data_IF_055180315989
#
_entry.id   IF_055180315989
#
_cell.length_a   1.000
_cell.length_b   1.000
_cell.length_c   1.000
_cell.angle_alpha   90.00
_cell.angle_beta   90.00
_cell.angle_gamma   90.00
#
_symmetry.space_group_name_H-M   'P 1'
#
loop_
_entity.id
_entity.type
_entity.pdbx_description
1 polymer ?
#
# COMPACT_ATOMS: atom_id res chain seq x y z
N UNK A 1 5.50 -7.22 20.79
CA UNK A 1 4.21 -7.15 19.68
C UNK A 1 3.57 -8.62 20.72
N UNK A 2 2.78 -8.42 21.70
CA UNK A 2 1.72 -9.08 22.60
C UNK A 2 0.47 -9.36 22.13
N UNK A 3 0.04 -9.48 21.00
CA UNK A 3 -1.19 -9.55 20.27
C UNK A 3 -1.36 -11.08 20.81
N UNK A 4 -2.79 -10.89 21.06
CA UNK A 4 -3.30 -11.77 21.92
C UNK A 4 -3.53 -13.37 21.11
N UNK A 5 -3.60 -14.39 21.15
CA UNK A 5 -3.89 -15.80 20.40
C UNK A 5 -5.50 -15.44 20.05
N UNK A 6 -5.98 -15.31 19.21
CA UNK A 6 -7.12 -15.38 18.85
C UNK A 6 -7.96 -16.51 18.41
N UNK A 7 -7.24 -17.44 17.92
CA UNK A 7 -8.06 -19.10 17.28
C UNK A 7 -6.91 -19.85 17.61
N UNK A 8 -7.42 -20.38 17.94
CA UNK A 8 -7.03 -22.10 18.34
C UNK A 8 -7.22 -23.13 17.60
N UNK A 9 -6.02 -23.70 16.65
CA UNK A 9 -5.97 -25.00 15.81
C UNK A 9 -6.05 -26.31 16.46
N UNK A 10 -6.78 -27.16 16.28
CA UNK A 10 -6.37 -28.44 16.96
C UNK A 10 -5.61 -29.93 15.85
N UNK A 11 -5.35 -28.91 14.78
CA UNK A 11 -4.78 -30.01 14.15
C UNK A 11 -3.79 -29.61 13.43
N UNK A 12 -2.50 -30.19 13.36
CA UNK A 12 -1.55 -29.42 12.83
C UNK A 12 -1.03 -30.21 11.49
N UNK A 13 -0.94 -29.32 10.86
CA UNK A 13 -0.48 -29.60 9.17
C UNK A 13 0.69 -29.09 9.31
N UNK A 14 1.84 -29.87 8.65
CA UNK A 14 3.25 -29.63 8.25
C UNK A 14 3.14 -28.47 7.62
N UNK A 15 1.67 -27.83 6.90
CA UNK A 15 2.18 -26.30 5.68
C UNK A 15 0.74 -25.62 5.84
N UNK A 16 0.77 -24.44 6.15
CA UNK A 16 -0.53 -24.05 6.70
C UNK A 16 -0.39 -22.53 5.07
N UNK A 17 -1.27 -22.46 4.47
CA UNK A 17 -1.21 -21.28 3.48
C UNK A 17 -3.14 -20.47 4.22
N UNK A 18 -2.48 -19.01 4.41
CA UNK A 18 -3.41 -18.42 4.80
C UNK A 18 -3.55 -16.95 3.82
N UNK A 19 -4.88 -16.45 3.89
CA UNK A 19 -5.13 -15.17 2.88
C UNK A 19 -5.98 -14.68 3.95
N UNK A 20 -5.72 -12.78 3.12
CA UNK A 20 -6.83 -12.10 3.48
C UNK A 20 -6.83 -10.72 2.24
N UNK A 21 -8.22 -9.85 1.98
CA UNK A 21 -7.57 -9.21 1.17
C UNK A 21 -7.62 -7.81 1.98
N UNK A 22 -7.25 -6.86 0.91
CA UNK A 22 -7.53 -5.39 1.69
C UNK A 22 -7.42 -4.28 0.65
N UNK A 23 -7.98 -3.35 0.92
CA UNK A 23 -8.20 -1.96 -0.11
C UNK A 23 -7.20 -0.97 -0.37
N UNK A 24 -6.61 -0.76 -1.22
CA UNK A 24 -6.08 0.65 -1.65
C UNK A 24 -7.08 1.45 -3.08
N UNK A 25 -7.46 2.59 -2.29
CA UNK A 25 -7.78 3.31 -2.53
C UNK A 25 -7.74 3.83 -4.33
N UNK A 26 -8.19 4.07 -5.31
CA UNK A 26 -7.42 4.26 -6.56
C UNK A 26 -7.18 5.17 -6.95
N UNK A 27 -7.04 6.24 -6.03
CA UNK A 27 -6.24 7.23 -6.27
C UNK A 27 -4.82 8.20 -4.81
N UNK A 28 -4.58 6.68 -4.60
CA UNK A 28 -3.53 6.44 -3.67
C UNK A 28 -2.54 5.19 -3.79
N UNK A 29 -1.59 5.68 -3.46
CA UNK A 29 -0.56 4.65 -2.91
C UNK A 29 -0.30 4.73 -1.62
N UNK A 30 1.19 3.89 -1.27
CA UNK A 30 1.25 3.24 -0.12
C UNK A 30 2.58 3.74 -0.16
N UNK A 31 2.93 3.92 0.68
CA UNK A 31 4.37 4.22 1.00
C UNK A 31 4.67 3.87 2.58
N UNK A 32 6.03 3.70 3.28
CA UNK A 32 6.73 3.01 3.95
C UNK A 32 5.84 1.58 4.47
N UNK A 33 5.85 0.96 3.67
CA UNK A 33 4.84 -0.25 3.73
C UNK A 33 5.84 -0.97 4.59
N UNK A 34 5.28 -1.94 6.08
CA UNK A 34 5.88 -2.57 7.42
C UNK A 34 5.18 -3.46 7.10
N UNK A 35 5.88 -5.18 6.96
CA UNK A 35 5.26 -6.23 7.67
C UNK A 35 5.54 -6.54 8.90
N UNK A 36 5.06 -6.80 9.59
CA UNK A 36 5.12 -7.42 11.05
C UNK A 36 4.58 -8.65 11.23
N UNK A 37 5.42 -9.72 11.64
CA UNK A 37 5.12 -11.34 11.42
C UNK A 37 5.48 -11.80 12.72
N UNK A 38 4.76 -12.88 13.49
CA UNK A 38 5.05 -13.72 14.68
C UNK A 38 4.67 -14.73 14.51
N UNK A 39 5.68 -15.96 13.89
CA UNK A 39 5.55 -17.16 13.57
C UNK A 39 6.40 -18.14 14.22
N UNK A 40 5.66 -19.64 13.93
CA UNK A 40 6.65 -20.53 13.82
C UNK A 40 6.03 -21.73 13.04
N UNK A 41 7.19 -22.03 12.18
CA UNK A 41 9.10 -21.99 12.62
C UNK A 41 9.26 -21.01 11.37
N UNK A 42 8.69 -21.23 9.85
CA UNK A 42 8.99 -20.21 8.74
C UNK A 42 7.60 -20.23 8.03
N UNK A 43 7.75 -18.72 7.68
CA UNK A 43 6.83 -18.72 6.48
C UNK A 43 7.35 -17.88 5.49
N UNK A 44 6.62 -17.62 4.43
CA UNK A 44 6.67 -17.19 3.00
C UNK A 44 5.59 -16.39 2.28
N UNK A 45 5.59 -14.78 2.75
CA UNK A 45 4.76 -13.66 2.53
C UNK A 45 4.39 -13.61 1.05
N UNK A 46 2.97 -13.25 0.59
CA UNK A 46 2.89 -13.25 -0.81
C UNK A 46 2.00 -12.24 -1.36
N UNK A 47 2.34 -11.12 -2.12
CA UNK A 47 1.18 -9.96 -2.48
C UNK A 47 1.02 -10.24 -3.86
N UNK A 48 -0.46 -10.54 -4.02
CA UNK A 48 -1.24 -10.37 -4.97
C UNK A 48 -0.51 -12.01 -5.86
N UNK A 49 -0.37 -13.01 -5.05
CA UNK A 49 0.07 -14.48 -6.09
C UNK A 49 2.07 -13.78 -5.85
N UNK A 50 3.13 -12.96 -5.56
CA UNK A 50 3.94 -12.79 -5.92
C UNK A 50 4.34 -13.08 -4.54
N UNK A 51 5.68 -13.59 -3.79
CA UNK A 51 6.61 -13.29 -3.06
C UNK A 51 7.10 -11.88 -2.73
N UNK A 52 6.94 -11.54 -1.26
CA UNK A 52 7.45 -10.40 -1.19
C UNK A 52 8.30 -10.38 0.05
N UNK A 53 8.21 -11.40 0.92
CA UNK A 53 9.02 -11.42 2.11
C UNK A 53 8.78 -13.14 2.50
N UNK A 54 10.66 -13.41 3.08
CA UNK A 54 10.50 -14.59 4.13
C UNK A 54 10.98 -14.66 5.24
N UNK A 55 10.99 -15.23 6.25
CA UNK A 55 10.91 -15.34 7.68
C UNK A 55 11.62 -16.90 7.66
N UNK A 56 12.52 -16.95 8.65
CA UNK A 56 13.00 -18.71 9.12
C UNK A 56 13.44 -19.31 8.08
N UNK A 57 13.88 -18.75 6.68
CA UNK A 57 14.09 -19.48 5.22
C UNK A 57 15.14 -19.20 4.54
N UNK A 58 15.99 -19.93 4.45
CA UNK A 58 16.64 -19.61 3.82
C UNK A 58 16.38 -18.72 1.72
N UNK A 59 17.17 -17.27 1.90
CA UNK A 59 16.61 -17.02 0.08
C UNK A 59 16.37 -18.05 -0.79
N UNK A 60 15.45 -17.83 -1.88
CA UNK A 60 15.50 -19.10 -2.94
C UNK A 60 14.78 -20.20 -2.65
N UNK A 61 15.31 -21.06 -1.29
CA UNK A 61 14.88 -22.28 -1.04
C UNK A 61 13.40 -22.82 -1.65
N UNK A 62 12.81 -23.36 -2.48
CA UNK A 62 11.75 -23.62 -2.94
C UNK A 62 10.90 -24.89 -2.32
N UNK A 63 10.16 -24.43 -1.49
CA UNK A 63 9.10 -25.42 -0.41
C UNK A 63 7.69 -25.73 -1.44
N UNK A 64 7.66 -26.96 -0.94
CA UNK A 64 6.52 -27.53 -1.28
C UNK A 64 5.45 -27.66 -0.38
N UNK A 65 4.68 -28.71 -0.40
CA UNK A 65 3.28 -28.97 1.00
C UNK A 65 4.25 -29.56 2.13
N UNK A 66 5.47 -30.15 1.93
CA UNK A 66 6.15 -30.98 2.78
C UNK A 66 6.75 -30.00 4.07
N UNK A 67 6.87 -30.49 5.40
CA UNK A 67 7.80 -29.48 6.30
C UNK A 67 9.08 -28.72 6.28
N UNK A 68 9.29 -27.78 6.48
CA UNK A 68 10.83 -27.33 6.73
C UNK A 68 11.74 -28.03 6.69
N UNK A 69 12.31 -28.38 6.02
CA UNK A 69 13.52 -29.19 6.33
C UNK A 69 14.80 -28.35 7.03
N UNK A 70 14.57 -28.02 8.06
CA UNK A 70 15.16 -26.73 9.21
C UNK A 70 15.10 -27.28 10.60
N UNK A 71 15.95 -26.30 11.50
CA UNK A 71 15.99 -26.24 12.69
C UNK A 71 14.43 -26.19 13.19
N UNK A 72 13.74 -26.20 14.19
CA UNK A 72 12.90 -25.77 15.05
C UNK A 72 13.66 -24.42 15.54
N UNK A 73 12.84 -23.26 15.21
CA UNK A 73 13.36 -22.09 15.10
C UNK A 73 12.51 -20.98 17.27
N UNK A 74 11.29 -21.88 17.23
CA UNK A 74 10.30 -21.54 17.99
C UNK A 74 9.63 -20.48 17.49
N UNK A 75 9.26 -19.67 17.92
CA UNK A 75 8.54 -18.37 18.01
C UNK A 75 9.23 -17.53 17.36
N UNK A 76 9.28 -17.27 16.17
CA UNK A 76 10.31 -15.58 16.00
C UNK A 76 9.53 -14.11 15.26
N UNK A 77 9.69 -13.34 15.84
CA UNK A 77 8.99 -12.28 15.18
C UNK A 77 9.68 -11.42 14.47
N UNK A 78 9.23 -10.72 13.69
CA UNK A 78 9.68 -10.07 12.39
C UNK A 78 9.30 -8.81 12.00
N UNK A 79 10.31 -7.99 11.22
CA UNK A 79 9.52 -6.98 10.57
C UNK A 79 10.47 -6.13 9.44
N UNK A 80 9.74 -5.91 8.45
CA UNK A 80 10.24 -5.72 7.55
C UNK A 80 9.86 -4.34 6.81
N UNK A 81 10.88 -3.61 6.26
CA UNK A 81 10.14 -2.26 5.18
C UNK A 81 9.89 -2.57 4.09
N UNK A 82 9.22 -3.00 3.24
CA UNK A 82 9.01 -3.64 1.90
C UNK A 82 9.07 -2.65 0.82
N UNK A 83 8.99 -2.49 -0.49
CA UNK A 83 8.80 -2.09 -1.63
C UNK A 83 7.89 -2.81 -2.27
N UNK A 84 6.45 -2.60 -2.54
CA UNK A 84 5.73 -3.32 -3.09
C UNK A 84 5.05 -2.63 -4.16
N UNK A 85 6.12 -3.15 -5.28
CA UNK A 85 6.33 -2.30 -6.64
C UNK A 85 4.65 -3.70 -7.88
N UNK A 86 3.82 -4.74 -6.41
CA UNK A 86 3.02 -5.81 -7.32
C UNK A 86 1.89 -4.84 -6.52
N UNK A 87 1.48 -3.58 -5.90
CA UNK A 87 0.49 -3.19 -5.30
C UNK A 87 -0.50 -2.44 -6.18
N UNK A 88 -1.81 -2.94 -6.38
CA UNK A 88 -2.47 -2.45 -6.88
C UNK A 88 -3.69 -1.57 -6.64
N UNK A 89 -4.35 -0.79 -7.06
CA UNK A 89 -5.43 0.12 -6.61
C UNK A 89 -6.62 -0.73 -6.50
N UNK A 90 -7.46 -0.63 -5.29
CA UNK A 90 -8.50 -1.68 -5.65
C UNK A 90 -8.24 -2.52 -5.02
N UNK A 91 -8.68 -3.85 -4.88
CA UNK A 91 -8.56 -4.96 -3.64
C UNK A 91 -7.58 -5.73 -4.03
N UNK A 92 -6.41 -6.07 -2.96
CA UNK A 92 -5.27 -6.60 -3.15
C UNK A 92 -5.12 -7.85 -2.42
N UNK A 93 -4.47 -8.78 -2.76
CA UNK A 93 -4.42 -10.44 -1.24
C UNK A 93 -3.19 -10.19 -0.60
N UNK A 94 -3.19 -10.21 0.83
CA UNK A 94 -2.01 -11.01 1.43
C UNK A 94 -1.82 -12.20 1.64
N UNK A 95 -0.85 -13.43 1.05
CA UNK A 95 -1.37 -14.58 1.44
C UNK A 95 0.24 -14.67 2.14
N UNK A 96 0.00 -15.99 3.06
CA UNK A 96 1.17 -16.83 3.91
C UNK A 96 1.70 -18.13 3.53
N UNK A 97 2.24 -18.79 3.61
CA UNK A 97 2.73 -19.97 3.73
C UNK A 97 3.61 -20.37 4.89
N UNK A 98 2.77 -21.02 5.96
CA UNK A 98 3.84 -21.34 6.90
C UNK A 98 3.79 -22.52 7.25
N UNK A 99 5.29 -22.98 7.06
CA UNK A 99 6.11 -24.10 7.66
C UNK A 99 6.21 -24.59 9.07
N UNK A 100 6.06 -25.62 9.44
CA UNK A 100 6.80 -26.15 10.72
C UNK A 100 7.78 -27.17 10.48
N UNK A 101 8.92 -26.82 11.20
CA UNK A 101 9.84 -27.54 11.23
C UNK A 101 9.48 -29.41 10.91
N UNK A 102 10.67 -29.74 10.23
CA UNK A 102 10.73 -31.66 10.05
C UNK A 102 11.19 -32.45 10.92
N UNK A 103 11.57 -31.84 12.27
CA UNK A 103 12.09 -31.75 13.43
C UNK A 103 10.76 -32.05 14.51
N UNK A 104 9.89 -31.69 14.30
CA UNK A 104 8.64 -31.05 15.23
C UNK A 104 7.56 -32.27 14.56
N UNK A 105 7.61 -32.52 12.86
CA UNK A 105 6.54 -33.02 12.42
C UNK A 105 6.74 -34.26 12.76
N UNK A 106 8.15 -35.13 12.68
CA UNK A 106 8.60 -36.54 13.24
C UNK A 106 9.16 -36.59 14.19
N UNK A 107 9.00 -35.58 15.39
CA UNK A 107 9.23 -36.14 16.63
C UNK A 107 7.83 -36.58 17.28
N UNK A 108 8.09 -37.85 18.38
CA UNK A 108 7.01 -39.00 18.47
C UNK A 108 6.50 -37.73 19.97
N UNK A 109 6.79 -36.27 19.79
CA UNK A 109 6.27 -35.06 20.73
C UNK A 109 5.21 -34.82 20.64
N UNK A 110 4.43 -34.24 21.72
CA UNK A 110 3.09 -33.63 21.77
C UNK A 110 3.12 -32.08 21.42
N UNK A 111 3.69 -31.63 20.68
CA UNK A 111 3.91 -30.47 20.74
C UNK A 111 4.31 -29.84 19.66
N UNK A 112 3.10 -29.69 18.66
CA UNK A 112 2.93 -28.78 17.43
C UNK A 112 2.60 -27.74 17.78
N UNK A 113 3.58 -26.64 18.11
CA UNK A 113 2.71 -25.42 17.91
C UNK A 113 2.93 -24.15 16.99
N UNK A 114 1.81 -24.49 16.20
CA UNK A 114 1.46 -23.27 15.14
C UNK A 114 1.29 -21.82 15.78
N UNK A 115 2.31 -21.00 15.59
CA UNK A 115 1.89 -19.58 15.72
C UNK A 115 2.11 -18.88 14.60
N UNK A 116 1.08 -17.81 14.06
CA UNK A 116 0.56 -17.23 13.16
C UNK A 116 0.21 -16.09 13.81
N UNK A 117 0.86 -14.76 13.33
CA UNK A 117 0.19 -13.29 13.02
C UNK A 117 0.98 -12.67 12.03
N UNK A 118 0.29 -11.80 11.56
CA UNK A 118 0.73 -11.08 10.50
C UNK A 118 0.12 -9.87 10.34
N UNK A 119 0.63 -8.32 10.45
CA UNK A 119 0.11 -6.92 10.14
C UNK A 119 1.09 -6.36 9.39
N UNK A 120 0.23 -5.96 7.85
CA UNK A 120 0.88 -5.49 6.59
C UNK A 120 0.27 -3.54 7.31
N UNK A 121 1.09 -2.54 7.01
CA UNK A 121 0.84 -1.46 7.93
C UNK A 121 1.55 -0.41 6.64
N UNK A 122 1.28 0.57 6.48
CA UNK A 122 1.82 1.63 5.58
C UNK A 122 0.82 3.07 5.83
N UNK A 123 1.41 4.08 4.93
CA UNK A 123 1.18 5.36 4.68
C UNK A 123 0.28 5.23 3.39
N UNK A 124 -0.81 5.65 3.59
CA UNK A 124 -1.50 6.10 2.32
C UNK A 124 -1.38 7.54 2.00
N UNK A 125 -0.96 7.33 0.60
CA UNK A 125 -0.16 8.96 -0.29
C UNK A 125 -1.05 9.13 -1.12
N UNK A 126 -2.01 10.13 -1.24
CA UNK A 126 -2.66 10.40 -2.49
C UNK A 126 -1.67 10.82 -3.86
N UNK A 127 -1.90 9.90 -4.78
CA UNK A 127 -1.47 9.69 -6.33
C UNK A 127 -2.04 11.20 -6.76
N UNK A 128 -2.94 11.70 -6.07
CA UNK A 128 -3.68 13.10 -6.69
C UNK A 128 -3.61 13.88 -6.39
N UNK A 129 -2.57 14.52 -6.39
CA UNK A 129 -1.98 15.95 -5.55
C UNK A 129 -3.09 16.86 -6.42
N UNK A 130 -3.65 17.78 -5.65
CA UNK A 130 -4.53 18.86 -6.49
C UNK A 130 -2.90 19.40 -7.14
N UNK A 131 -3.80 19.86 -8.51
CA UNK A 131 -2.53 20.99 -9.14
C UNK A 131 -2.52 22.48 -8.22
N UNK A 132 -0.97 23.12 -8.19
CA UNK A 132 -1.40 24.25 -7.03
C UNK A 132 -1.64 25.08 -8.60
N UNK A 133 -2.47 26.19 -8.55
CA UNK A 133 -2.70 27.31 -9.10
C UNK A 133 -1.95 28.37 -8.24
N UNK A 134 -0.57 29.01 -9.19
CA UNK A 134 0.41 29.84 -9.00
C UNK A 134 -0.57 31.16 -9.57
N UNK A 135 -0.45 32.33 -8.98
CA UNK A 135 -0.24 33.60 -9.51
C UNK A 135 0.12 35.05 -9.51
N UNK A 136 0.76 35.33 -10.47
CA UNK A 136 2.00 36.34 -10.35
C UNK A 136 1.27 37.75 -10.91
N UNK A 137 1.68 38.74 -10.66
CA UNK A 137 0.88 39.85 -11.29
C UNK A 137 2.29 40.49 -12.26
N UNK A 138 1.76 41.14 -13.26
CA UNK A 138 2.35 40.99 -14.24
C UNK A 138 2.00 42.38 -15.35
N UNK A 139 2.27 43.68 -15.27
CA UNK A 139 1.87 44.38 -16.00
C UNK A 139 0.39 44.91 -15.81
N UNK A 140 -0.05 44.96 -15.10
CA UNK A 140 -1.71 45.17 -15.23
C UNK A 140 -2.79 43.93 -15.66
N UNK A 141 -2.22 42.92 -15.72
CA UNK A 141 -2.15 41.31 -16.08
C UNK A 141 -1.97 40.80 -14.81
N UNK A 142 -2.78 39.56 -14.73
CA UNK A 142 -2.64 38.18 -13.69
C UNK A 142 -2.21 37.05 -14.60
N UNK A 143 -1.06 36.74 -14.17
CA UNK A 143 -0.74 35.17 -14.84
C UNK A 143 -1.21 33.80 -13.85
N UNK A 144 -1.67 33.69 -13.92
CA UNK A 144 -1.93 32.08 -13.40
C UNK A 144 -0.87 30.83 -14.35
N UNK A 145 -0.58 30.26 -13.46
CA UNK A 145 0.24 28.86 -13.77
C UNK A 145 0.09 27.82 -13.03
N UNK A 146 0.12 26.81 -13.50
CA UNK A 146 0.02 25.05 -12.92
C UNK A 146 1.46 24.07 -13.44
N UNK A 147 1.23 23.68 -12.14
CA UNK A 147 2.47 21.77 -13.18
C UNK A 147 1.50 21.22 -13.22
N UNK A 148 0.17 20.57 -13.23
CA UNK A 148 0.18 19.51 -13.55
C UNK A 148 -0.54 19.74 -15.08
N UNK A 149 -0.59 18.70 -16.03
CA UNK A 149 -1.13 18.39 -17.26
C UNK A 149 -2.80 18.20 -17.18
N UNK A 150 -3.46 18.11 -17.84
CA UNK A 150 -4.76 17.60 -17.94
C UNK A 150 -5.80 18.76 -17.09
N UNK A 151 -5.82 19.80 -16.99
CA UNK A 151 -6.15 20.67 -16.31
C UNK A 151 -6.59 21.68 -16.99
N UNK A 152 -8.21 22.37 -17.20
CA UNK A 152 -8.62 22.74 -17.44
C UNK A 152 -8.61 24.34 -16.67
N UNK A 153 -8.11 25.95 -16.72
CA UNK A 153 -8.66 26.73 -16.34
C UNK A 153 -10.09 27.47 -16.52
N UNK A 154 -10.63 27.60 -15.56
CA UNK A 154 -12.36 28.45 -15.13
C UNK A 154 -11.95 29.34 -14.35
N UNK A 155 -13.14 30.10 -14.92
CA UNK A 155 -13.44 31.33 -14.53
C UNK A 155 -14.63 31.54 -14.47
N UNK A 156 -15.38 32.42 -12.20
CA UNK A 156 -16.91 33.19 -12.30
C UNK A 156 -16.10 33.96 -11.68
N UNK A 157 -17.96 35.43 -11.47
CA UNK A 157 -17.85 36.24 -10.95
C UNK A 157 -18.20 36.25 -9.94
N UNK A 158 -18.74 35.40 -9.26
CA UNK A 158 -19.29 34.45 -7.91
C UNK A 158 -19.52 33.09 -8.02
N UNK A 159 -19.15 32.45 -6.51
CA UNK A 159 -19.39 31.16 -6.26
C UNK A 159 -20.29 29.86 -6.61
N UNK A 160 -21.16 30.69 -7.01
CA UNK A 160 -22.61 30.09 -7.48
C UNK A 160 -23.18 30.11 -8.70
N UNK A 161 -22.28 31.00 -9.17
CA UNK A 161 -22.62 31.14 -10.69
C UNK A 161 -21.80 30.12 -11.60
N UNK A 162 -22.16 30.09 -13.29
CA UNK A 162 -21.51 29.17 -13.97
C UNK A 162 -20.19 29.69 -14.32
N UNK A 163 -19.41 28.42 -14.18
CA UNK A 163 -18.01 28.66 -14.78
C UNK A 163 -17.71 28.92 -16.31
N UNK A 164 -16.44 29.50 -16.42
CA UNK A 164 -16.85 29.92 -18.05
C UNK A 164 -15.08 29.33 -17.80
N UNK A 165 -14.57 28.48 -19.26
CA UNK A 165 -13.68 28.49 -19.30
C UNK A 165 -12.25 29.15 -19.73
N UNK A 166 -11.28 29.00 -19.78
CA UNK A 166 -10.67 30.37 -19.93
C UNK A 166 -9.11 29.48 -21.02
N UNK A 167 -9.33 30.18 -22.09
CA UNK A 167 -8.42 30.13 -23.43
C UNK A 167 -6.73 29.88 -22.61
N UNK A 168 -5.97 28.95 -22.45
CA UNK A 168 -4.57 28.97 -21.92
C UNK A 168 -3.87 27.59 -22.59
N UNK A 169 -2.56 27.80 -22.68
CA UNK A 169 -1.40 27.49 -23.67
C UNK A 169 -0.39 27.43 -22.29
N UNK A 170 0.09 25.93 -22.05
CA UNK A 170 1.55 25.40 -21.63
C UNK A 170 1.16 25.33 -20.10
N UNK A 171 0.16 25.16 -19.33
CA UNK A 171 -0.46 25.01 -18.13
C UNK A 171 -0.37 26.36 -17.40
N UNK A 172 -0.51 27.93 -18.49
CA UNK A 172 0.03 29.28 -18.33
C UNK A 172 -1.51 30.02 -19.43
N UNK A 173 -2.37 31.06 -18.48
CA UNK A 173 -3.02 31.84 -18.89
C UNK A 173 -2.56 33.45 -18.32
N UNK A 174 -2.81 34.28 -18.98
CA UNK A 174 -2.56 35.75 -18.78
C UNK A 174 -4.04 36.30 -18.67
N UNK A 175 -4.44 36.78 -17.49
CA UNK A 175 -6.12 37.14 -17.92
C UNK A 175 -6.06 38.69 -16.65
N UNK A 176 -7.04 39.74 -17.13
CA UNK A 176 -6.95 41.00 -17.05
C UNK A 176 -7.41 41.21 -15.68
N UNK A 177 -6.67 42.10 -15.27
CA UNK A 177 -7.23 42.76 -14.26
C UNK A 177 -8.48 43.62 -14.11
N UNK A 178 -9.76 43.35 -13.67
CA UNK A 178 -10.71 44.17 -13.63
C UNK A 178 -10.86 44.47 -12.36
N UNK A 179 -11.98 45.73 -12.16
CA UNK A 179 -12.35 46.12 -10.89
C UNK A 179 -13.23 45.54 -10.35
N UNK A 180 -13.73 44.04 -10.72
CA UNK A 180 -14.56 43.22 -10.61
C UNK A 180 -14.54 42.24 -9.86
N UNK A 181 -14.75 41.56 -8.56
CA UNK A 181 -13.96 40.11 -8.21
C UNK A 181 -14.66 39.26 -9.48
N UNK A 182 -13.45 38.07 -8.98
CA UNK A 182 -13.02 36.95 -10.20
C UNK A 182 -12.77 35.65 -9.22
N UNK A 183 -13.12 34.72 -9.24
CA UNK A 183 -12.55 33.17 -8.85
C UNK A 183 -12.32 32.45 -10.03
N UNK A 184 -11.04 31.77 -10.05
CA UNK A 184 -10.12 30.96 -10.05
C UNK A 184 -10.50 29.37 -10.31
N UNK A 185 -10.01 28.16 -11.05
CA UNK A 185 -10.36 27.31 -10.52
C UNK A 185 -9.61 26.33 -11.43
N UNK A 186 -8.92 25.36 -11.21
CA UNK A 186 -8.61 24.13 -12.01
C UNK A 186 -9.68 23.23 -11.91
N UNK A 187 -9.90 22.91 -13.21
CA UNK A 187 -10.72 21.70 -13.23
C UNK A 187 -10.45 20.35 -14.60
N UNK A 188 -10.65 19.19 -13.79
CA UNK A 188 -10.11 17.68 -14.33
C UNK A 188 -10.95 17.49 -15.55
#
# INVERSE_FOLDING_TARGET
MTEPVNTWVDFVSPTWYLRTTFYVPVEAGMANVVLSSRINDAAIFYLNGREIFRQGLPPEQPLDFGPYPGPDHGTIDGSVTLVLPNLVAGTNVLAAQVHQSDREVYADLPRQDFVFAANLSGVLISTNIPPLLSVTPQGGQLLLTWTEDGYTLETAEALGNAWTQIISSNQAANVTVTNSQRFYRLRR
#
